data_IF_074654399555
#
_entry.id   IF_074654399555
#
_cell.length_a   1.000
_cell.length_b   1.000
_cell.length_c   1.000
_cell.angle_alpha   90.00
_cell.angle_beta   90.00
_cell.angle_gamma   90.00
#
_symmetry.space_group_name_H-M   'P 1'
#
loop_
_entity.id
_entity.type
_entity.pdbx_description
1 polymer ?
#
# COMPACT_ATOMS: atom_id res chain seq x y z
N UNK A 1 -27.19 2.57 28.68
CA UNK A 1 -26.89 3.72 28.43
C UNK A 1 -25.94 4.04 26.93
N UNK A 2 -26.69 5.46 26.03
CA UNK A 2 -25.96 5.93 24.95
C UNK A 2 -24.50 5.68 24.95
N UNK A 3 -23.89 5.58 23.59
CA UNK A 3 -21.97 5.62 23.72
C UNK A 3 -22.02 7.13 23.86
N UNK A 4 -20.57 7.11 24.12
CA UNK A 4 -20.30 8.63 23.61
C UNK A 4 -19.84 8.86 22.39
N UNK A 5 -19.44 9.96 21.95
CA UNK A 5 -19.93 10.52 20.42
C UNK A 5 -17.67 10.03 20.24
N UNK A 6 -16.64 9.93 21.22
CA UNK A 6 -15.91 9.48 21.21
C UNK A 6 -16.03 7.62 20.97
N UNK A 7 -16.58 7.32 21.89
CA UNK A 7 -16.87 5.82 21.81
C UNK A 7 -17.77 5.40 19.93
N UNK A 8 -18.59 6.75 19.63
CA UNK A 8 -19.21 5.94 18.70
C UNK A 8 -18.30 6.58 17.26
N UNK A 9 -17.38 7.02 17.32
CA UNK A 9 -16.25 7.49 16.43
C UNK A 9 -14.93 6.43 16.33
N UNK A 10 -14.49 5.24 17.54
CA UNK A 10 -14.15 4.23 17.86
C UNK A 10 -14.49 3.47 16.61
N UNK A 11 -16.00 2.98 17.20
CA UNK A 11 -17.01 2.08 16.78
C UNK A 11 -16.68 2.18 15.26
N UNK A 12 -17.14 3.49 14.53
CA UNK A 12 -16.99 3.66 12.99
C UNK A 12 -15.52 2.87 12.80
N UNK A 13 -14.52 3.89 12.78
CA UNK A 13 -13.23 3.57 12.38
C UNK A 13 -12.92 2.00 12.51
N UNK A 14 -13.06 1.23 13.53
CA UNK A 14 -12.78 -0.50 13.76
C UNK A 14 -13.92 -0.66 12.80
N UNK A 15 -14.76 -0.31 12.46
CA UNK A 15 -16.09 -1.23 11.12
C UNK A 15 -15.27 -0.72 9.65
N UNK A 16 -14.86 0.54 9.48
CA UNK A 16 -13.79 0.97 8.55
C UNK A 16 -12.75 -0.18 8.04
N UNK A 17 -11.85 -0.32 9.29
CA UNK A 17 -10.70 -0.90 8.82
C UNK A 17 -11.19 -2.45 8.98
N UNK A 18 -11.81 -2.72 9.37
CA UNK A 18 -12.50 -4.57 8.84
C UNK A 18 -12.89 -4.44 7.46
N UNK A 19 -13.88 -3.47 6.89
CA UNK A 19 -13.82 -4.04 5.99
C UNK A 19 -12.65 -3.73 5.01
N UNK A 20 -11.60 -2.96 4.87
CA UNK A 20 -10.43 -2.33 4.53
C UNK A 20 -10.09 -3.76 4.36
N UNK A 21 -9.58 -4.59 5.57
CA UNK A 21 -8.64 -5.68 5.84
C UNK A 21 -9.23 -6.47 5.23
N UNK A 22 -10.53 -7.19 5.07
CA UNK A 22 -11.16 -8.00 4.66
C UNK A 22 -11.08 -7.74 2.73
N UNK A 23 -11.38 -6.52 2.39
CA UNK A 23 -11.14 -6.32 0.58
C UNK A 23 -9.52 -6.06 0.82
N UNK A 24 -8.35 -5.86 1.37
CA UNK A 24 -7.19 -5.93 1.13
C UNK A 24 -6.75 -7.65 0.73
N UNK A 25 -7.12 -8.32 2.07
CA UNK A 25 -6.82 -10.15 1.11
C UNK A 25 -7.88 -10.21 0.46
N UNK A 26 -8.93 -9.96 -0.13
CA UNK A 26 -9.15 -10.32 -1.39
C UNK A 26 -8.57 -9.90 -2.89
N UNK A 27 -8.38 -8.41 -3.06
CA UNK A 27 -7.58 -8.22 -3.65
C UNK A 27 -6.19 -8.70 -3.72
N UNK A 28 -5.39 -9.05 -2.51
CA UNK A 28 -4.08 -9.54 -2.50
C UNK A 28 -4.18 -10.90 -3.37
N UNK A 29 -5.23 -11.58 -3.00
CA UNK A 29 -5.01 -13.46 -3.80
C UNK A 29 -5.67 -13.27 -4.54
N UNK A 30 -6.87 -12.66 -5.09
CA UNK A 30 -7.58 -12.71 -6.29
C UNK A 30 -7.12 -11.68 -7.75
N UNK A 31 -6.67 -10.59 -7.02
CA UNK A 31 -6.62 -9.36 -7.64
C UNK A 31 -7.81 -8.56 -7.63
N UNK A 32 -7.10 -7.10 -7.91
CA UNK A 32 -8.60 -5.70 -7.91
C UNK A 32 -9.79 -5.79 -8.76
N UNK A 33 -9.21 -6.23 -10.44
CA UNK A 33 -10.05 -6.61 -11.18
C UNK A 33 -11.17 -7.56 -10.65
N UNK A 34 -10.90 -8.76 -10.30
CA UNK A 34 -12.02 -9.85 -9.89
C UNK A 34 -12.74 -10.03 -8.96
N UNK A 35 -13.04 -8.95 -7.83
CA UNK A 35 -13.65 -8.31 -6.30
C UNK A 35 -14.25 -7.63 -6.50
N UNK A 36 -15.75 -7.50 -6.76
CA UNK A 36 -17.13 -7.00 -6.49
C UNK A 36 -17.37 -6.51 -4.95
N UNK A 37 -17.64 -5.57 -5.04
CA UNK A 37 -18.30 -4.71 -3.46
C UNK A 37 -19.35 -5.96 -2.87
N UNK A 38 -20.24 -6.85 -3.82
CA UNK A 38 -21.11 -7.90 -3.44
C UNK A 38 -20.02 -8.59 -2.96
N UNK A 39 -18.92 -9.26 -3.79
CA UNK A 39 -18.06 -10.45 -2.95
C UNK A 39 -17.31 -10.08 -1.52
N UNK A 40 -17.52 -9.08 -1.14
CA UNK A 40 -16.51 -8.11 0.12
C UNK A 40 -17.82 -7.95 0.89
N UNK A 41 -19.25 -7.80 0.46
CA UNK A 41 -20.24 -7.57 1.44
C UNK A 41 -20.64 -8.89 1.67
N UNK A 42 -20.29 -10.21 1.16
CA UNK A 42 -21.12 -11.58 1.32
C UNK A 42 -19.78 -11.96 2.30
N UNK A 43 -18.48 -11.68 2.17
CA UNK A 43 -17.20 -12.42 2.92
C UNK A 43 -17.36 -11.60 4.43
N UNK A 44 -18.08 -10.43 4.66
CA UNK A 44 -17.96 -10.11 5.65
C UNK A 44 -19.73 -10.02 6.11
N UNK A 45 -20.87 -10.50 5.65
CA UNK A 45 -21.95 -10.49 6.21
C UNK A 45 -22.27 -9.54 6.54
N UNK A 46 -22.15 -8.34 5.73
CA UNK A 46 -23.08 -6.91 6.08
C UNK A 46 -23.71 -6.51 4.91
N UNK A 47 -24.93 -5.44 5.20
CA UNK A 47 -25.48 -5.12 3.71
C UNK A 47 -24.94 -3.92 2.84
N UNK A 48 -25.25 -3.92 1.71
CA UNK A 48 -24.33 -2.83 0.86
C UNK A 48 -24.68 -2.16 1.66
N UNK A 49 -26.03 -1.44 2.34
CA UNK A 49 -26.34 -0.07 2.90
C UNK A 49 -25.05 0.45 3.84
N UNK A 50 -24.79 -0.48 4.40
CA UNK A 50 -23.36 -0.74 5.49
C UNK A 50 -22.20 -0.16 4.86
N UNK A 51 -21.93 -1.48 4.15
CA UNK A 51 -20.77 -0.63 2.93
C UNK A 51 -20.35 0.62 2.64
N UNK A 52 -21.82 1.10 2.05
CA UNK A 52 -21.94 2.52 1.37
C UNK A 52 -22.21 3.39 2.25
N UNK A 53 -22.23 3.26 3.79
CA UNK A 53 -22.44 3.95 5.02
C UNK A 53 -20.50 4.36 4.96
N UNK A 54 -19.66 3.80 4.58
CA UNK A 54 -18.13 3.99 4.78
C UNK A 54 -17.47 4.31 3.69
N UNK A 55 -18.40 3.88 2.50
CA UNK A 55 -17.31 3.93 0.67
C UNK A 55 -18.30 4.13 -0.07
N UNK A 56 -17.98 5.06 -0.89
CA UNK A 56 -18.87 5.42 -2.09
C UNK A 56 -18.70 4.41 -2.93
N UNK A 57 -17.69 4.15 -3.44
CA UNK A 57 -17.59 3.25 -4.80
C UNK A 57 -16.36 1.72 -3.43
N UNK A 58 -16.19 0.90 -4.84
CA UNK A 58 -14.74 0.55 -4.93
C UNK A 58 -13.23 1.08 -5.09
N UNK A 59 -13.62 2.35 -5.64
CA UNK A 59 -12.16 2.73 -5.91
C UNK A 59 -12.10 3.82 -4.45
N UNK A 60 -13.01 4.86 -3.95
CA UNK A 60 -13.00 5.01 -2.29
C UNK A 60 -12.11 3.96 -1.67
N UNK A 61 -12.84 2.89 -1.88
CA UNK A 61 -12.38 1.31 -0.62
C UNK A 61 -11.05 1.49 -0.95
N UNK A 62 -10.21 1.37 -2.53
CA UNK A 62 -9.10 1.39 -3.08
C UNK A 62 -8.12 2.16 -2.22
N UNK A 63 -8.44 3.80 -2.59
CA UNK A 63 -7.85 4.92 -2.13
C UNK A 63 -7.55 4.59 -0.39
N UNK A 64 -8.64 4.55 0.31
CA UNK A 64 -8.30 3.86 1.66
C UNK A 64 -7.25 3.31 2.15
N UNK A 65 -7.51 2.13 1.19
CA UNK A 65 -6.16 0.87 1.77
C UNK A 65 -5.30 1.50 1.65
N UNK A 66 -4.88 2.56 0.41
CA UNK A 66 -3.30 2.82 0.08
C UNK A 66 -2.94 3.90 0.93
N UNK A 67 -3.83 4.72 1.38
CA UNK A 67 -3.84 5.47 2.36
C UNK A 67 -3.37 5.45 3.38
N UNK A 68 -4.40 4.13 4.34
CA UNK A 68 -3.63 3.38 5.01
C UNK A 68 -2.81 2.45 5.23
N UNK A 69 -2.20 2.10 4.13
CA UNK A 69 -0.73 1.21 3.65
C UNK A 69 0.38 2.88 4.07
N UNK A 70 -0.20 3.66 3.30
CA UNK A 70 1.22 5.11 3.09
C UNK A 70 1.05 5.17 4.84
N UNK A 71 -0.08 5.59 5.59
CA UNK A 71 0.57 5.72 6.91
C UNK A 71 1.31 5.12 7.49
N UNK A 72 0.89 3.61 7.32
CA UNK A 72 1.81 2.75 8.14
C UNK A 72 3.20 2.40 7.71
N UNK A 73 3.37 3.04 6.18
CA UNK A 73 4.79 2.85 5.98
C UNK A 73 5.66 3.99 5.09
N UNK A 74 4.93 4.71 4.64
CA UNK A 74 5.52 6.46 4.38
C UNK A 74 6.50 6.73 5.17
N UNK A 75 6.44 7.13 6.36
CA UNK A 75 7.39 7.68 7.09
C UNK A 75 8.77 6.64 7.06
N UNK A 76 8.94 5.63 7.18
CA UNK A 76 10.12 4.71 7.22
C UNK A 76 11.19 5.07 5.21
N UNK A 77 10.21 5.47 4.65
CA UNK A 77 10.36 5.24 3.02
C UNK A 77 11.09 6.76 2.69
N UNK A 78 9.80 7.67 3.11
CA UNK A 78 10.27 9.41 3.00
C UNK A 78 11.40 9.59 3.76
N UNK A 79 12.24 8.96 5.49
CA UNK A 79 13.18 9.05 5.71
C UNK A 79 14.17 8.70 5.10
N UNK A 80 14.55 7.15 3.97
CA UNK A 80 15.66 7.06 3.49
C UNK A 80 15.68 7.82 2.28
N UNK A 81 14.97 9.27 2.05
CA UNK A 81 14.82 9.60 0.53
C UNK A 81 15.27 10.91 1.20
N UNK A 82 14.98 11.81 2.17
CA UNK A 82 15.10 13.25 3.03
C UNK A 82 16.44 12.75 3.65
N UNK A 83 16.93 11.84 4.12
CA UNK A 83 18.32 11.63 4.48
C UNK A 83 19.38 11.66 3.15
N UNK A 84 19.06 12.00 2.10
CA UNK A 84 20.35 12.52 0.96
C UNK A 84 21.06 10.99 1.28
N UNK A 85 20.58 9.78 1.39
CA UNK A 85 21.39 8.44 1.53
C UNK A 85 22.19 7.78 -0.19
N UNK A 86 23.39 7.76 -0.09
CA UNK A 86 23.60 6.89 -1.08
C UNK A 86 22.65 6.46 -1.67
N UNK A 87 23.13 5.88 -3.19
CA UNK A 87 21.63 5.04 -3.96
C UNK A 87 22.28 4.05 -3.89
N UNK A 88 23.21 3.34 -3.64
CA UNK A 88 23.52 2.20 -2.75
C UNK A 88 22.42 1.61 -1.36
N UNK A 89 23.16 2.91 -0.63
CA UNK A 89 22.39 2.99 0.77
C UNK A 89 20.74 2.66 0.67
N UNK A 90 19.62 3.56 0.06
CA UNK A 90 18.80 3.69 -0.45
C UNK A 90 18.18 2.08 -1.11
N UNK A 91 19.04 1.65 -1.90
CA UNK A 91 18.26 0.36 -2.27
C UNK A 91 18.63 -0.93 -1.15
N UNK A 92 19.60 -0.69 -0.63
CA UNK A 92 19.69 -1.25 0.77
C UNK A 92 18.57 -1.23 1.89
N UNK A 93 18.58 -0.09 2.10
CA UNK A 93 17.48 0.79 3.64
C UNK A 93 15.97 0.03 2.65
N UNK A 94 15.55 0.18 1.49
CA UNK A 94 13.84 -0.09 0.38
C UNK A 94 14.82 -1.44 0.91
N UNK A 95 15.11 -2.68 0.77
CA UNK A 95 15.13 -4.18 0.89
C UNK A 95 15.08 -4.54 1.63
N UNK A 96 15.61 -3.73 3.20
CA UNK A 96 15.77 -3.91 4.36
C UNK A 96 13.82 -3.49 4.94
N UNK A 97 13.55 -2.92 4.88
CA UNK A 97 12.13 -2.33 5.09
C UNK A 97 11.14 -3.13 4.36
N UNK A 98 10.91 -3.76 3.03
CA UNK A 98 10.05 -4.32 2.56
C UNK A 98 10.26 -6.08 3.30
N UNK A 99 11.59 -6.42 2.94
CA UNK A 99 11.83 -7.71 4.20
C UNK A 99 11.32 -7.94 5.27
N UNK A 100 11.46 -6.58 6.17
CA UNK A 100 11.03 -6.78 7.35
C UNK A 100 9.29 -6.88 7.67
N UNK A 101 8.75 -5.99 6.66
CA UNK A 101 7.49 -5.38 6.90
C UNK A 101 6.95 -6.70 6.59
N UNK A 102 7.31 -7.92 5.30
CA UNK A 102 6.68 -8.63 5.01
C UNK A 102 7.07 -10.12 5.61
N UNK A 103 7.86 -10.02 6.71
CA UNK A 103 8.00 -10.75 8.08
C UNK A 103 7.37 -10.13 9.27
N UNK A 104 6.27 -8.97 9.19
CA UNK A 104 5.42 -8.76 10.41
C UNK A 104 4.32 -9.49 10.65
N UNK A 105 3.27 -9.65 9.73
CA UNK A 105 1.90 -10.00 9.88
C UNK A 105 1.31 -9.82 8.22
N UNK A 106 0.55 -11.08 8.06
CA UNK A 106 0.14 -11.33 6.96
C UNK A 106 -0.31 -9.86 6.24
N UNK A 107 -1.39 -8.85 7.35
CA UNK A 107 -1.97 -7.65 6.65
C UNK A 107 -0.93 -6.81 5.98
N UNK A 108 0.58 -6.57 6.72
CA UNK A 108 1.59 -6.02 6.04
C UNK A 108 2.22 -6.16 4.86
N UNK A 109 2.30 -7.33 4.72
CA UNK A 109 2.68 -8.23 3.35
C UNK A 109 1.59 -8.03 2.42
N UNK A 110 0.15 -7.78 2.42
CA UNK A 110 -0.50 -7.68 1.59
C UNK A 110 -0.99 -6.38 1.48
N UNK A 111 -0.73 -5.70 2.14
CA UNK A 111 0.00 -4.08 1.72
C UNK A 111 0.59 -3.65 0.97
N UNK A 112 1.61 -4.57 1.33
CA UNK A 112 3.36 -3.91 0.86
C UNK A 112 3.30 -5.02 -0.98
N UNK A 113 2.89 -6.39 -0.91
CA UNK A 113 2.30 -6.69 -2.39
C UNK A 113 0.94 -5.42 -3.17
N UNK A 114 0.32 -4.93 -2.87
CA UNK A 114 -0.85 -4.36 -3.68
C UNK A 114 -0.35 -3.11 -3.82
N UNK A 115 0.26 -2.17 -2.79
CA UNK A 115 1.40 -0.99 -3.05
C UNK A 115 2.37 -0.94 -4.54
N UNK A 116 2.95 -2.07 -4.22
CA UNK A 116 4.28 -2.64 -4.55
C UNK A 116 3.68 -2.78 -6.62
N UNK A 117 2.04 -3.45 -6.71
CA UNK A 117 1.89 -4.14 -7.76
C UNK A 117 0.62 -2.46 -8.86
N UNK A 118 0.32 -1.65 -7.99
CA UNK A 118 -0.38 -0.57 -7.91
C UNK A 118 0.51 0.43 -8.31
N UNK A 119 1.80 0.34 -7.99
CA UNK A 119 2.18 1.83 -8.59
C UNK A 119 3.30 1.43 -9.59
N UNK A 120 3.83 -0.40 -10.03
CA UNK A 120 4.42 -0.87 -11.37
C UNK A 120 3.31 -0.39 -12.30
N UNK A 121 1.55 -0.84 -11.96
CA UNK A 121 0.86 -0.32 -13.15
C UNK A 121 0.61 1.17 -13.60
N UNK A 122 0.44 2.01 -12.07
CA UNK A 122 0.23 3.21 -12.53
C UNK A 122 2.04 4.20 -13.19
N UNK A 123 3.04 3.47 -13.11
CA UNK A 123 4.44 3.74 -13.78
C UNK A 123 3.95 3.33 -15.02
N UNK A 124 3.23 2.23 -15.35
CA UNK A 124 2.89 1.77 -16.65
C UNK A 124 2.33 3.00 -17.68
N UNK A 125 0.91 3.57 -16.71
CA UNK A 125 0.23 4.36 -17.46
C UNK A 125 0.39 6.21 -16.92
N UNK A 126 1.52 6.21 -16.88
CA UNK A 126 2.12 7.80 -16.33
C UNK A 126 0.92 8.18 -15.63
N UNK A 127 0.68 8.10 -14.50
CA UNK A 127 -0.52 8.84 -13.71
C UNK A 127 0.41 9.36 -12.78
N UNK A 128 0.13 11.12 -12.79
CA UNK A 128 1.30 11.64 -12.52
C UNK A 128 0.27 12.27 -10.56
N UNK A 129 -1.00 11.79 -10.39
CA UNK A 129 -1.85 11.84 -9.26
C UNK A 129 -1.06 10.81 -8.06
N UNK A 130 -0.07 10.46 -8.07
CA UNK A 130 0.46 9.17 -7.05
C UNK A 130 2.04 9.69 -7.37
N UNK A 131 2.28 10.40 -6.51
CA UNK A 131 3.85 10.76 -6.17
C UNK A 131 4.31 9.37 -5.88
N UNK A 132 5.17 8.99 -6.89
CA UNK A 132 5.89 7.38 -6.74
C UNK A 132 7.35 8.01 -6.73
N UNK A 133 7.51 8.49 -5.41
CA UNK A 133 8.95 9.33 -5.59
C UNK A 133 9.76 8.43 -4.93
N UNK A 134 9.61 7.04 -4.51
CA UNK A 134 9.97 6.22 -4.04
C UNK A 134 10.40 5.22 -4.91
N UNK A 135 9.43 5.14 -6.05
CA UNK A 135 10.08 4.19 -7.20
C UNK A 135 11.27 4.94 -8.03
N UNK A 136 10.86 6.52 -8.44
CA UNK A 136 11.47 7.47 -9.05
C UNK A 136 12.77 7.82 -9.00
N UNK A 137 13.08 7.38 -7.44
CA UNK A 137 14.24 7.51 -6.33
C UNK A 137 15.42 6.30 -6.81
N UNK A 138 14.45 5.11 -6.52
CA UNK A 138 14.93 3.84 -6.80
C UNK A 138 15.14 3.58 -8.00
N UNK A 139 14.78 4.14 -8.94
CA UNK A 139 15.40 4.00 -10.59
C UNK A 139 16.75 4.70 -10.89
N UNK A 140 16.59 6.53 -9.81
CA UNK A 140 17.51 6.87 -10.24
C UNK A 140 18.88 6.50 -9.28
N UNK A 141 18.61 5.80 -8.16
CA UNK A 141 19.70 4.99 -7.62
C UNK A 141 19.96 4.05 -8.16
N UNK A 142 19.45 3.20 -9.14
CA UNK A 142 20.05 2.12 -9.77
C UNK A 142 21.30 2.59 -10.69
N UNK A 143 20.67 3.44 -11.35
CA UNK A 143 21.25 4.24 -12.19
C UNK A 143 22.66 5.15 -12.03
N UNK A 144 22.97 5.81 -11.10
CA UNK A 144 23.90 5.96 -10.56
C UNK A 144 25.20 4.93 -9.91
N UNK A 145 24.47 4.55 -9.18
CA UNK A 145 25.48 2.99 -9.04
C UNK A 145 25.89 2.06 -9.88
N UNK A 146 25.31 2.06 -11.31
CA UNK A 146 25.63 1.40 -12.50
C UNK A 146 26.94 2.67 -13.15
N UNK A 147 26.57 3.52 -12.85
CA UNK A 147 27.68 4.47 -12.86
C UNK A 147 28.80 4.49 -12.43
N UNK A 148 28.56 4.32 -11.22
CA UNK A 148 29.97 4.37 -10.03
C UNK A 148 30.61 2.45 -10.72
N UNK A 149 29.94 2.13 -11.01
CA UNK A 149 30.75 0.64 -11.47
C UNK A 149 30.52 -0.49 -10.34
N UNK A 150 29.52 0.03 -9.68
CA UNK A 150 29.16 -1.03 -8.47
C UNK A 150 28.53 -2.07 -8.21
N UNK A 151 27.68 -2.14 -10.03
CA UNK A 151 26.69 -2.76 -10.68
C UNK A 151 27.12 -4.20 -11.21
N UNK A 152 27.17 -5.73 -11.01
CA UNK A 152 27.71 -6.28 -12.13
C UNK A 152 26.51 -6.45 -13.39
N UNK A 153 27.19 -6.60 -14.36
CA UNK A 153 26.46 -6.92 -15.43
C UNK A 153 26.14 -8.66 -15.40
N UNK A 154 24.99 -8.87 -15.32
CA UNK A 154 25.07 -10.33 -15.15
C UNK A 154 24.77 -10.96 -16.52
N UNK A 155 24.49 -10.13 -17.91
CA UNK A 155 23.65 -10.42 -19.44
C UNK A 155 25.22 -10.31 -19.94
N UNK A 156 26.50 -10.12 -19.89
CA UNK A 156 27.74 -10.42 -20.25
C UNK A 156 28.57 -11.60 -20.15
#
# INVERSE_FOLDING_TARGET
MPKTALQNALIREKRKNAIMETALKQFALKGIENISIDDIAQVMRISHGLFYHYFTDKEDLINGIIEKGRETFGKNVTSLIDNNVGGFEFIKGLTEFYLTNLQGSDAKAYYIYLLLTINLQKVALNDDKWDIKSYSYLLKSIEEEKNNGRFINLDA
#
